data_IF_452694264575
#
_entry.id   IF_452694264575
#
_cell.length_a   1.000
_cell.length_b   1.000
_cell.length_c   1.000
_cell.angle_alpha   90.00
_cell.angle_beta   90.00
_cell.angle_gamma   90.00
#
_symmetry.space_group_name_H-M   'P 1'
#
loop_
_entity.id
_entity.type
_entity.pdbx_description
1 polymer ?
#
# COMPACT_ATOMS: atom_id res chain seq x y z
N UNK A 1 -14.40 -12.39 18.02
CA UNK A 1 -12.79 -11.40 17.44
C UNK A 1 -13.38 -11.21 16.12
N UNK A 2 -14.23 -10.25 16.00
CA UNK A 2 -14.56 -10.05 14.17
C UNK A 2 -12.95 -9.66 13.36
N UNK A 3 -13.16 -10.17 12.53
CA UNK A 3 -11.79 -10.20 11.17
C UNK A 3 -11.77 -8.72 10.42
N UNK A 4 -11.02 -7.86 10.49
CA UNK A 4 -10.36 -7.00 9.73
C UNK A 4 -10.97 -6.92 8.13
N UNK A 5 -12.10 -6.37 7.56
CA UNK A 5 -12.36 -6.04 6.62
C UNK A 5 -11.79 -5.66 5.57
N UNK A 6 -10.98 -4.16 5.59
CA UNK A 6 -9.78 -3.62 5.04
C UNK A 6 -8.56 -4.09 5.63
N UNK A 7 -7.56 -3.84 4.77
CA UNK A 7 -6.07 -3.47 4.97
C UNK A 7 -5.60 -2.26 4.16
N UNK A 8 -4.79 -1.21 4.46
CA UNK A 8 -4.44 -0.45 3.94
C UNK A 8 -3.03 -0.32 3.46
N UNK A 9 -2.55 -0.87 2.66
CA UNK A 9 -1.08 -1.07 2.52
C UNK A 9 -0.35 0.14 1.43
N UNK A 10 0.67 0.82 2.07
CA UNK A 10 1.54 2.38 1.54
C UNK A 10 2.04 1.68 0.42
N UNK A 11 1.82 2.00 -0.52
CA UNK A 11 2.97 1.39 -1.48
C UNK A 11 4.08 2.14 -1.73
N UNK A 12 4.27 3.87 -1.38
CA UNK A 12 4.91 4.64 -1.47
C UNK A 12 4.30 5.96 -0.64
N UNK A 13 5.30 6.97 -0.19
CA UNK A 13 5.16 7.67 0.61
C UNK A 13 5.39 9.20 -0.66
N UNK A 14 6.02 8.55 -1.94
CA UNK A 14 6.63 9.59 -2.66
C UNK A 14 5.09 10.35 -3.36
N UNK A 15 5.21 11.71 -3.90
CA UNK A 15 3.79 11.85 -4.50
C UNK A 15 4.35 13.21 -5.71
N UNK A 16 3.95 12.84 -6.39
CA UNK A 16 3.99 14.03 -7.54
C UNK A 16 3.30 15.08 -7.60
N UNK A 17 2.07 15.35 -6.53
CA UNK A 17 1.18 16.47 -6.17
C UNK A 17 1.36 16.81 -5.14
N UNK A 18 1.00 18.06 -5.19
CA UNK A 18 1.33 19.12 -3.88
C UNK A 18 0.30 19.72 -3.14
N UNK A 19 -0.78 18.66 -2.97
CA UNK A 19 -1.95 19.64 -1.90
C UNK A 19 -1.91 19.82 -1.09
N UNK A 20 -2.91 20.94 -0.29
CA UNK A 20 -2.45 21.90 0.20
C UNK A 20 -2.85 21.18 1.98
N UNK A 21 -4.08 20.28 1.78
CA UNK A 21 -4.77 19.60 2.60
C UNK A 21 -3.68 18.28 3.12
N UNK A 22 -3.21 17.67 2.07
CA UNK A 22 -2.71 16.33 2.94
C UNK A 22 -1.24 16.29 3.25
N UNK A 23 -0.37 16.86 2.24
CA UNK A 23 0.83 17.24 2.99
C UNK A 23 2.40 15.83 2.90
N UNK A 24 1.43 15.16 2.40
CA UNK A 24 2.20 13.68 2.51
C UNK A 24 2.97 13.55 1.74
N UNK A 25 3.03 14.33 0.04
CA UNK A 25 4.49 15.12 -0.24
C UNK A 25 5.42 15.24 0.05
N UNK A 26 5.74 16.05 0.96
CA UNK A 26 6.61 16.14 2.10
C UNK A 26 7.32 15.16 2.95
N UNK A 27 6.74 13.84 3.00
CA UNK A 27 7.59 12.40 3.15
C UNK A 27 8.39 11.96 2.14
N UNK A 28 9.48 11.14 2.68
CA UNK A 28 9.73 10.00 1.52
C UNK A 28 9.67 8.72 2.12
N UNK A 29 9.90 7.71 1.08
CA UNK A 29 9.81 6.64 1.29
C UNK A 29 11.33 6.19 2.60
N UNK A 30 11.07 5.66 3.78
CA UNK A 30 12.04 4.93 4.38
C UNK A 30 13.09 4.19 4.02
N UNK A 31 14.27 3.89 4.07
CA UNK A 31 15.10 2.89 3.76
C UNK A 31 14.99 1.63 3.90
N UNK A 32 13.91 1.14 4.72
CA UNK A 32 13.45 0.16 5.02
C UNK A 32 11.35 -0.28 4.86
N UNK A 33 11.44 0.66 3.95
CA UNK A 33 10.18 0.28 3.32
C UNK A 33 10.04 -0.74 3.07
N UNK A 34 8.91 -1.40 3.12
CA UNK A 34 8.75 -3.56 2.34
C UNK A 34 9.02 -3.02 1.13
N UNK A 35 9.27 -4.75 0.99
CA UNK A 35 9.23 -4.74 -0.53
C UNK A 35 8.68 -5.41 -1.08
N UNK A 36 8.57 -5.91 -2.68
CA UNK A 36 7.22 -6.31 -2.94
C UNK A 36 6.79 -7.59 -2.62
N UNK A 37 7.84 -8.40 -1.99
CA UNK A 37 7.68 -9.75 -1.51
C UNK A 37 6.70 -9.39 -0.19
N UNK A 38 7.29 -9.01 0.45
CA UNK A 38 7.01 -8.31 1.66
C UNK A 38 5.63 -7.87 1.81
N UNK A 39 5.31 -7.14 1.00
CA UNK A 39 4.22 -6.97 0.62
C UNK A 39 3.36 -8.07 0.18
N UNK A 40 3.38 -8.53 -0.96
CA UNK A 40 2.68 -10.13 -1.27
C UNK A 40 2.28 -10.93 0.26
N UNK A 41 3.31 -11.21 0.78
CA UNK A 41 3.67 -12.01 2.49
C UNK A 41 2.31 -11.03 2.95
N UNK A 42 2.38 -10.14 3.32
CA UNK A 42 1.35 -9.02 4.10
C UNK A 42 -0.23 -9.67 3.43
N UNK A 43 -0.41 -9.44 2.47
CA UNK A 43 -1.45 -9.97 1.47
C UNK A 43 -1.66 -11.35 1.54
N UNK A 44 -1.43 -12.31 1.51
CA UNK A 44 -1.34 -13.63 2.26
C UNK A 44 -1.73 -13.75 3.62
N UNK A 45 -1.02 -13.50 4.75
CA UNK A 45 -1.29 -13.26 5.72
C UNK A 45 -2.92 -12.57 5.87
N UNK A 46 -3.10 -11.97 5.45
CA UNK A 46 -4.79 -11.14 5.89
C UNK A 46 -5.26 -12.18 4.81
N UNK A 47 -5.14 -12.14 3.83
CA UNK A 47 -6.20 -13.70 3.46
C UNK A 47 -6.21 -14.45 4.38
N UNK A 48 -5.44 -15.27 5.01
CA UNK A 48 -5.54 -16.28 6.01
C UNK A 48 -6.67 -15.72 6.99
N UNK A 49 -6.42 -14.46 7.20
CA UNK A 49 -7.44 -13.87 8.90
C UNK A 49 -9.06 -13.64 8.30
N UNK A 50 -8.97 -13.35 6.83
CA UNK A 50 -10.10 -12.98 5.85
C UNK A 50 -10.07 -12.93 4.60
N UNK A 51 -10.62 -14.22 3.40
CA UNK A 51 -10.37 -14.29 2.43
C UNK A 51 -11.38 -13.53 1.64
N UNK A 52 -12.46 -12.40 2.45
CA UNK A 52 -13.42 -11.89 1.43
C UNK A 52 -12.62 -10.53 1.88
N UNK A 53 -11.95 -9.93 2.47
CA UNK A 53 -10.76 -8.74 2.73
C UNK A 53 -10.71 -7.83 1.79
N UNK A 54 -10.85 -6.48 2.17
CA UNK A 54 -10.21 -5.57 0.91
C UNK A 54 -9.34 -5.45 1.13
N UNK A 55 -7.76 -5.39 0.17
CA UNK A 55 -6.70 -4.72 0.11
C UNK A 55 -6.99 -3.32 -0.48
N UNK A 56 -6.57 -2.22 0.10
CA UNK A 56 -6.03 -0.92 0.05
C UNK A 56 -5.02 -0.50 -0.59
N UNK A 57 -4.82 -0.70 -1.71
CA UNK A 57 -3.58 0.38 -2.29
C UNK A 57 -3.55 1.82 -1.77
N UNK A 58 -2.89 2.47 -1.04
CA UNK A 58 -2.42 3.63 -0.65
C UNK A 58 -0.96 4.15 0.08
N UNK A 59 -0.77 5.45 0.35
CA UNK A 59 0.27 5.92 0.45
C UNK A 59 -0.22 7.28 -0.14
N UNK A 60 0.69 7.42 -1.06
CA UNK A 60 0.98 8.70 -2.10
C UNK A 60 0.02 8.88 -3.03
N UNK A 61 0.42 9.35 -4.26
CA UNK A 61 0.31 8.61 -5.38
C UNK A 61 0.56 7.26 -5.77
N UNK A 62 -0.09 6.44 -5.70
CA UNK A 62 0.51 5.01 -6.07
C UNK A 62 0.92 5.03 -7.83
N UNK A 63 0.51 5.92 -8.67
CA UNK A 63 0.93 5.47 -9.64
C UNK A 63 2.42 5.93 -10.17
N UNK A 64 2.87 6.46 -9.34
CA UNK A 64 4.49 7.38 -8.89
C UNK A 64 5.20 6.02 -9.14
N UNK A 65 4.75 5.10 -8.27
CA UNK A 65 5.80 3.40 -8.37
C UNK A 65 4.47 2.81 -9.35
N UNK A 66 4.41 2.57 -10.53
CA UNK A 66 3.42 2.66 -11.72
C UNK A 66 3.62 0.61 -11.44
N UNK A 67 4.91 0.14 -11.94
CA UNK A 67 5.12 -1.23 -12.03
C UNK A 67 5.04 -1.52 -10.67
N UNK A 68 5.57 -1.13 -9.75
CA UNK A 68 4.77 -2.17 -8.35
C UNK A 68 3.83 -2.04 -8.11
N UNK A 69 2.72 -1.24 -8.08
CA UNK A 69 1.24 -1.13 -8.18
C UNK A 69 0.67 -1.81 -8.79
N UNK A 70 1.10 -1.72 -9.95
CA UNK A 70 0.20 -2.78 -11.14
C UNK A 70 0.96 -4.34 -11.03
N UNK A 71 1.95 -4.52 -10.19
CA UNK A 71 2.04 -6.03 -10.26
C UNK A 71 1.35 -6.52 -8.70
N UNK A 72 1.25 -6.00 -7.54
CA UNK A 72 0.65 -5.81 -6.35
C UNK A 72 -0.97 -5.79 -6.45
N UNK A 73 -1.54 -5.05 -7.99
CA UNK A 73 -2.65 -5.51 -8.00
C UNK A 73 -3.19 -6.84 -8.81
N UNK A 74 -2.67 -7.64 -9.87
CA UNK A 74 -2.86 -8.20 -10.18
C UNK A 74 -2.20 -9.73 -9.38
N UNK A 75 -1.42 -9.65 -7.96
CA UNK A 75 -1.69 -10.49 -7.11
C UNK A 75 -2.60 -11.10 -6.49
#
# INVERSE_FOLDING_TARGET
>A
MRTPRYIYLTITRECNLRCQQCHFWAYKDPPDRLSIEELKGVIDQFCELNPEGIVVFSGAETTVRKEEFFELSRY
#
